data_IF_181547080133
#
_entry.id   IF_181547080133
#
_cell.length_a   1.000
_cell.length_b   1.000
_cell.length_c   1.000
_cell.angle_alpha   90.00
_cell.angle_beta   90.00
_cell.angle_gamma   90.00
#
_symmetry.space_group_name_H-M   'P 1'
#
loop_
_entity.id
_entity.type
_entity.pdbx_description
1 polymer ?
#
# COMPACT_ATOMS: atom_id res chain seq x y z
N UNK A 1 63.43 -44.54 -24.30
CA UNK A 1 61.96 -43.83 -23.46
C UNK A 1 61.36 -43.04 -24.03
N UNK A 2 60.24 -43.02 -24.57
CA UNK A 2 59.72 -42.10 -24.89
C UNK A 2 58.28 -41.82 -23.82
N UNK A 3 58.03 -40.75 -23.43
CA UNK A 3 57.20 -40.05 -22.36
C UNK A 3 55.86 -40.19 -22.96
N UNK A 4 54.93 -40.78 -22.28
CA UNK A 4 53.33 -40.50 -22.65
C UNK A 4 52.85 -39.97 -22.12
N UNK A 5 52.65 -38.64 -22.69
CA UNK A 5 51.97 -37.40 -22.26
C UNK A 5 50.35 -38.31 -22.07
N UNK A 6 49.72 -38.18 -20.96
CA UNK A 6 48.63 -38.71 -20.83
C UNK A 6 47.48 -37.30 -20.43
N UNK A 7 47.26 -37.01 -21.72
CA UNK A 7 46.36 -35.55 -21.67
C UNK A 7 44.82 -35.93 -20.72
N UNK A 8 44.79 -35.07 -19.73
CA UNK A 8 43.46 -35.33 -19.13
C UNK A 8 42.73 -34.47 -19.71
N UNK A 9 41.90 -35.55 -19.98
CA UNK A 9 40.18 -34.69 -20.48
C UNK A 9 39.57 -34.19 -19.65
N UNK A 10 39.46 -32.97 -19.87
CA UNK A 10 38.74 -31.82 -19.03
C UNK A 10 37.79 -32.15 -19.33
N UNK A 11 36.53 -32.73 -18.55
CA UNK A 11 35.04 -32.99 -18.83
C UNK A 11 34.59 -31.78 -18.95
N UNK A 12 34.06 -31.23 -19.79
CA UNK A 12 33.08 -30.39 -20.00
C UNK A 12 31.79 -30.22 -18.80
N UNK A 13 31.94 -30.84 -17.88
CA UNK A 13 31.07 -30.54 -16.59
C UNK A 13 30.23 -28.93 -16.48
N UNK A 14 29.02 -28.45 -16.85
CA UNK A 14 28.37 -27.17 -17.10
C UNK A 14 27.78 -27.49 -14.95
N UNK A 15 27.85 -27.16 -14.92
CA UNK A 15 27.21 -26.29 -13.40
C UNK A 15 26.07 -25.58 -13.60
N UNK A 16 25.97 -25.24 -14.67
CA UNK A 16 24.83 -24.52 -15.34
C UNK A 16 23.54 -25.11 -15.01
N UNK A 17 23.53 -26.46 -15.27
CA UNK A 17 22.41 -27.70 -15.49
C UNK A 17 22.02 -28.19 -14.37
N UNK A 18 22.67 -27.80 -13.00
CA UNK A 18 23.03 -28.71 -11.39
C UNK A 18 22.36 -27.66 -10.49
N UNK A 19 22.18 -25.79 -11.29
CA UNK A 19 21.66 -25.15 -10.48
C UNK A 19 19.71 -25.34 -10.31
N UNK A 20 19.35 -25.36 -9.39
CA UNK A 20 17.69 -25.62 -9.25
C UNK A 20 17.28 -23.73 -9.64
N UNK A 21 17.25 -23.63 -10.45
CA UNK A 21 16.53 -22.23 -10.46
C UNK A 21 15.02 -22.13 -10.35
N UNK A 22 14.24 -21.27 -9.49
CA UNK A 22 12.78 -20.93 -9.79
C UNK A 22 12.41 -20.47 -10.86
N UNK A 23 11.55 -21.89 -11.71
CA UNK A 23 10.88 -21.43 -12.98
C UNK A 23 9.62 -20.88 -12.77
N UNK A 24 9.01 -20.03 -13.00
CA UNK A 24 8.09 -19.50 -13.11
C UNK A 24 7.65 -18.38 -14.05
N UNK A 25 6.41 -17.99 -14.49
CA UNK A 25 5.40 -17.50 -15.43
C UNK A 25 5.64 -16.20 -15.07
N UNK A 26 5.93 -15.45 -13.69
CA UNK A 26 5.43 -14.82 -13.11
C UNK A 26 6.98 -13.63 -13.69
N UNK A 27 6.33 -12.02 -14.20
CA UNK A 27 7.23 -11.28 -14.52
C UNK A 27 8.59 -11.03 -13.39
N UNK A 28 9.44 -11.29 -13.85
CA UNK A 28 10.91 -10.60 -13.49
C UNK A 28 10.69 -9.64 -12.55
N UNK A 29 9.84 -8.17 -13.37
CA UNK A 29 10.04 -6.79 -12.84
C UNK A 29 8.58 -6.80 -12.37
N UNK A 30 8.35 -5.70 -11.09
CA UNK A 30 6.59 -6.10 -11.05
C UNK A 30 6.30 -4.65 -11.64
N UNK A 31 6.60 -3.71 -12.50
CA UNK A 31 6.61 -2.51 -13.19
C UNK A 31 5.34 -2.45 -12.42
N UNK A 32 5.11 -1.95 -11.39
CA UNK A 32 3.83 -1.51 -10.74
C UNK A 32 2.82 -0.22 -11.48
N UNK A 33 4.09 0.76 -12.00
CA UNK A 33 2.92 1.70 -12.47
C UNK A 33 2.43 1.72 -13.38
N UNK A 34 2.55 0.42 -14.51
CA UNK A 34 1.54 -0.53 -15.21
C UNK A 34 0.57 -0.74 -14.78
N UNK A 35 1.12 -2.17 -14.17
CA UNK A 35 0.49 -2.86 -13.73
C UNK A 35 -0.74 -3.11 -12.74
N UNK A 36 -0.35 -2.28 -12.05
CA UNK A 36 -1.64 -1.69 -10.64
C UNK A 36 -2.67 -1.22 -11.23
N UNK A 37 -2.44 0.22 -12.12
CA UNK A 37 -3.67 1.01 -12.72
C UNK A 37 -4.44 -0.64 -13.38
N UNK A 38 -3.32 -1.48 -14.29
CA UNK A 38 -4.59 -2.40 -14.94
C UNK A 38 -5.10 -3.25 -14.16
N UNK A 39 -4.66 -3.77 -12.85
CA UNK A 39 -5.35 -4.52 -11.95
C UNK A 39 -6.38 -3.43 -11.11
N UNK A 40 -6.23 -2.73 -10.73
CA UNK A 40 -7.32 -1.74 -10.33
C UNK A 40 -8.44 -1.82 -11.45
N UNK A 41 -8.17 -1.43 -12.61
CA UNK A 41 -9.14 -1.45 -13.48
C UNK A 41 -10.32 -2.93 -13.53
N UNK A 42 -9.28 -3.83 -13.57
CA UNK A 42 -9.75 -4.99 -13.59
C UNK A 42 -10.99 -5.92 -12.32
N UNK A 43 -10.07 -5.17 -11.55
CA UNK A 43 -11.04 -5.57 -10.15
C UNK A 43 -12.14 -4.04 -10.28
N UNK A 44 -12.50 -3.11 -10.66
CA UNK A 44 -13.51 -2.42 -10.68
C UNK A 44 -14.04 -2.89 -11.93
N UNK A 45 -13.81 -3.34 -13.23
CA UNK A 45 -15.08 -3.55 -13.99
C UNK A 45 -15.70 -4.98 -13.66
N UNK A 46 -15.00 -5.75 -12.66
CA UNK A 46 -15.68 -6.85 -12.08
C UNK A 46 -16.29 -6.85 -10.92
N UNK A 47 -16.45 -6.03 -10.15
CA UNK A 47 -16.73 -5.60 -8.68
C UNK A 47 -16.43 -7.16 -7.86
N UNK A 48 -15.33 -6.85 -7.95
CA UNK A 48 -13.85 -7.75 -6.90
C UNK A 48 -14.37 -7.31 -5.64
N UNK A 49 -14.57 -6.63 -5.12
CA UNK A 49 -14.76 -5.90 -3.37
C UNK A 49 -16.09 -6.47 -3.21
N UNK A 50 -16.98 -5.93 -4.21
CA UNK A 50 -18.51 -6.78 -3.49
C UNK A 50 -18.90 -8.32 -3.62
N UNK A 51 -17.87 -8.83 -4.49
CA UNK A 51 -18.28 -10.24 -4.58
C UNK A 51 -17.40 -10.86 -3.87
N UNK A 52 -16.43 -10.77 -3.02
CA UNK A 52 -15.59 -11.39 -1.82
C UNK A 52 -16.36 -10.52 -0.72
N UNK A 53 -16.91 -9.52 -0.65
CA UNK A 53 -18.00 -9.07 0.86
C UNK A 53 -19.28 -10.20 0.54
N UNK A 54 -19.62 -10.58 -0.27
CA UNK A 54 -20.77 -11.37 -0.57
C UNK A 54 -21.00 -12.72 -0.50
N UNK A 55 -20.03 -13.44 -0.77
CA UNK A 55 -19.24 -14.51 -1.27
C UNK A 55 -19.00 -15.21 0.46
N UNK A 56 -18.70 -14.67 1.03
CA UNK A 56 -17.70 -14.16 2.26
C UNK A 56 -18.49 -14.54 3.10
N UNK A 57 -19.33 -15.98 3.81
CA UNK A 57 -20.13 -16.05 4.85
C UNK A 57 -18.85 -16.53 6.72
N UNK A 58 -18.26 -16.39 6.27
CA UNK A 58 -17.38 -16.78 8.16
C UNK A 58 -17.15 -15.72 9.28
N UNK A 59 -16.92 -15.78 10.00
CA UNK A 59 -16.73 -14.63 10.95
C UNK A 59 -16.82 -13.58 10.40
N UNK A 60 -17.47 -12.05 10.90
CA UNK A 60 -16.83 -11.18 10.81
C UNK A 60 -15.22 -10.71 11.40
N UNK A 61 -14.33 -10.10 10.30
CA UNK A 61 -12.78 -9.73 10.93
C UNK A 61 -13.20 -8.42 10.70
N UNK A 62 -12.98 -7.34 11.95
CA UNK A 62 -12.87 -5.65 11.97
C UNK A 62 -11.16 -5.36 12.37
N UNK A 63 -10.73 -5.19 11.56
CA UNK A 63 -9.04 -4.34 11.21
C UNK A 63 -9.40 -2.67 11.27
N UNK A 64 -9.63 -1.77 12.36
CA UNK A 64 -9.66 -0.44 12.95
C UNK A 64 -8.38 0.49 11.95
N UNK A 65 -8.64 1.00 11.06
CA UNK A 65 -7.56 1.83 10.86
C UNK A 65 -6.92 2.92 11.23
N UNK A 66 -5.88 3.06 11.76
CA UNK A 66 -5.55 4.68 12.08
C UNK A 66 -5.25 5.10 10.86
N UNK A 67 -6.21 6.22 10.64
CA UNK A 67 -6.35 7.10 9.54
C UNK A 67 -5.46 8.33 9.72
N UNK A 68 -4.51 8.70 8.28
CA UNK A 68 -3.63 9.69 8.41
C UNK A 68 -4.72 11.05 8.51
N UNK A 69 -3.97 12.29 9.13
CA UNK A 69 -3.90 13.64 9.65
C UNK A 69 -4.11 13.80 7.72
N UNK A 70 -5.43 14.47 7.51
CA UNK A 70 -5.43 15.42 6.36
C UNK A 70 -4.74 16.97 6.07
N UNK A 71 -3.50 16.68 6.76
CA UNK A 71 -2.72 17.76 6.40
C UNK A 71 -1.54 18.21 5.70
N UNK A 72 -1.71 16.94 4.67
CA UNK A 72 -0.44 17.12 4.20
C UNK A 72 -0.17 15.75 2.70
N UNK A 73 0.79 15.91 2.03
CA UNK A 73 1.35 14.67 1.33
C UNK A 73 1.59 12.94 2.19
N UNK A 74 0.90 12.21 1.81
CA UNK A 74 1.67 10.85 2.39
C UNK A 74 2.70 10.65 2.68
N UNK A 75 3.62 10.10 3.45
CA UNK A 75 4.98 9.60 3.57
C UNK A 75 5.24 8.00 3.59
N UNK A 76 5.92 7.42 3.79
CA UNK A 76 6.60 5.98 3.32
C UNK A 76 6.22 5.00 4.96
N UNK A 77 5.89 5.98 6.03
CA UNK A 77 5.16 5.46 7.60
C UNK A 77 3.60 4.96 6.87
N UNK A 78 2.52 6.02 6.60
CA UNK A 78 1.60 5.44 5.85
C UNK A 78 1.94 4.26 4.52
N UNK A 79 2.79 3.93 3.75
CA UNK A 79 2.50 3.04 3.05
C UNK A 79 2.90 2.27 3.68
N UNK A 80 3.72 2.05 4.27
CA UNK A 80 3.80 0.67 5.43
C UNK A 80 2.84 0.41 6.09
N UNK A 81 2.21 0.98 6.38
CA UNK A 81 1.20 1.16 7.77
C UNK A 81 -0.34 0.38 7.04
N UNK A 82 -0.54 0.98 5.61
CA UNK A 82 -1.66 0.63 4.64
C UNK A 82 -1.52 -0.86 4.28
N UNK A 83 -0.06 -0.82 3.82
CA UNK A 83 -0.07 -1.99 2.83
C UNK A 83 0.02 -3.57 3.66
N UNK A 84 1.00 -2.98 5.50
CA UNK A 84 0.38 -4.61 6.27
C UNK A 84 -0.98 -4.57 6.68
N UNK A 85 -1.91 -3.50 6.63
CA UNK A 85 -2.82 -3.66 6.34
C UNK A 85 -3.91 -4.32 5.61
N UNK A 86 -3.45 -4.20 4.41
CA UNK A 86 -4.31 -4.71 3.08
C UNK A 86 -3.90 -6.24 3.46
N UNK A 87 -2.57 -6.49 3.11
CA UNK A 87 -1.93 -7.95 3.55
C UNK A 87 -2.56 -8.57 4.45
N UNK A 88 -3.22 -8.12 5.47
CA UNK A 88 -3.67 -8.66 6.94
C UNK A 88 -5.32 -8.78 6.21
N UNK A 89 -5.72 -8.18 5.79
CA UNK A 89 -7.37 -7.82 5.10
C UNK A 89 -7.43 -9.13 4.27
N UNK A 90 -6.30 -8.90 2.65
CA UNK A 90 -6.71 -9.96 1.96
C UNK A 90 -6.36 -10.96 2.71
N UNK A 91 -5.55 -11.24 3.46
CA UNK A 91 -5.19 -13.03 4.39
C UNK A 91 -6.69 -13.53 4.66
N UNK A 92 -6.77 -12.59 5.91
CA UNK A 92 -8.74 -12.30 6.23
C UNK A 92 -9.10 -13.09 5.31
N UNK A 93 -9.62 -12.39 4.14
CA UNK A 93 -10.59 -12.64 3.31
C UNK A 93 -9.91 -14.10 2.15
N UNK A 94 -9.37 -14.38 2.26
CA UNK A 94 -8.64 -15.57 1.53
C UNK A 94 -9.13 -16.82 2.28
N UNK A 95 -9.23 -16.81 3.92
CA UNK A 95 -9.21 -17.85 4.95
C UNK A 95 -10.83 -17.49 5.06
N UNK A 96 -11.80 -17.24 4.53
CA UNK A 96 -13.41 -16.95 4.36
C UNK A 96 -13.32 -16.36 5.33
N UNK A 97 -12.94 -15.33 5.93
CA UNK A 97 -13.68 -14.43 6.84
C UNK A 97 -14.16 -13.15 6.25
N UNK A 98 -15.39 -12.64 6.84
CA UNK A 98 -15.77 -11.11 6.02
C UNK A 98 -15.81 -10.14 6.52
N UNK A 99 -14.45 -9.66 5.95
CA UNK A 99 -13.71 -8.36 6.11
C UNK A 99 -14.55 -7.28 5.59
N UNK A 100 -14.32 -6.30 6.74
CA UNK A 100 -15.01 -4.60 6.17
C UNK A 100 -13.87 -3.63 6.76
N UNK A 101 -13.45 -3.25 5.90
CA UNK A 101 -12.02 -2.26 6.08
C UNK A 101 -12.14 -1.04 5.33
N UNK A 102 -12.89 -0.12 6.44
CA UNK A 102 -12.55 2.15 5.68
C UNK A 102 -11.92 1.94 6.28
N UNK A 103 -10.92 2.29 4.79
CA UNK A 103 -9.84 3.42 4.92
C UNK A 103 -11.07 5.05 5.27
N UNK A 104 -9.61 5.85 5.94
CA UNK A 104 -10.24 7.01 5.62
C UNK A 104 -8.94 8.35 6.05
N UNK A 105 -9.56 9.13 6.84
CA UNK A 105 -8.91 10.51 6.67
C UNK A 105 -9.36 11.23 8.30
N UNK A 106 -7.76 11.97 9.06
CA UNK A 106 -8.41 12.44 10.41
C UNK A 106 -8.43 13.98 10.21
N UNK A 107 -9.62 14.50 10.04
CA UNK A 107 -9.53 15.73 9.53
C UNK A 107 -9.83 16.61 10.78
N UNK A 108 -9.67 16.45 11.54
CA UNK A 108 -9.97 17.56 12.69
C UNK A 108 -8.54 17.71 13.71
N UNK A 109 -8.62 18.27 15.03
CA UNK A 109 -7.35 18.44 15.77
C UNK A 109 -6.39 19.25 15.84
N UNK A 110 -5.20 19.37 16.94
CA UNK A 110 -4.29 19.98 16.42
C UNK A 110 -3.38 20.14 15.15
N UNK A 111 -3.12 18.72 14.35
CA UNK A 111 -2.25 18.74 13.69
C UNK A 111 -2.98 19.62 11.93
N UNK A 112 -4.44 19.48 11.98
CA UNK A 112 -5.13 20.70 11.04
C UNK A 112 -5.04 21.93 11.52
N UNK A 113 -5.64 22.06 12.31
CA UNK A 113 -5.00 23.64 13.25
C UNK A 113 -3.85 24.33 12.96
N UNK A 114 -3.06 23.28 13.58
CA UNK A 114 -1.77 24.25 13.14
C UNK A 114 -1.34 24.65 11.60
N UNK A 115 -1.54 23.24 10.51
CA UNK A 115 -1.35 23.73 9.31
C UNK A 115 -1.96 24.85 8.84
N UNK A 116 -3.13 25.15 9.29
CA UNK A 116 -4.23 26.69 8.99
C UNK A 116 -3.82 27.44 9.37
N UNK A 117 -3.00 27.50 11.22
CA UNK A 117 -2.22 28.27 11.19
C UNK A 117 -0.95 28.96 10.64
N UNK A 118 -0.18 28.16 10.17
CA UNK A 118 0.90 28.22 9.59
C UNK A 118 0.61 28.81 8.38
N UNK A 119 -0.78 28.86 7.39
CA UNK A 119 -1.09 29.44 6.23
C UNK A 119 -1.92 30.66 5.86
N UNK A 120 -1.67 31.32 7.50
CA UNK A 120 -2.44 32.45 8.07
C UNK A 120 -1.43 33.62 7.61
N UNK A 121 -1.79 34.77 7.75
CA UNK A 121 -0.76 35.78 7.77
C UNK A 121 -0.94 36.12 9.23
N UNK A 122 -0.14 36.95 9.43
CA UNK A 122 0.13 37.45 11.06
C UNK A 122 -0.93 38.25 11.74
N UNK A 123 -1.72 39.24 10.92
CA UNK A 123 -2.56 39.61 11.38
C UNK A 123 -4.11 39.12 11.76
N UNK A 124 -4.11 38.42 10.58
CA UNK A 124 -4.93 37.33 10.54
C UNK A 124 -4.92 36.22 11.86
N UNK A 125 -4.15 35.63 12.34
CA UNK A 125 -3.99 35.22 13.66
C UNK A 125 -4.40 35.77 14.64
N UNK A 126 -3.72 37.14 14.68
CA UNK A 126 -4.47 38.23 16.04
C UNK A 126 -5.91 38.12 16.21
N UNK A 127 -6.50 37.91 14.98
CA UNK A 127 -8.42 38.30 14.99
C UNK A 127 -8.66 37.28 14.89
N UNK A 128 -8.33 35.83 14.55
CA UNK A 128 -8.64 34.68 14.75
C UNK A 128 -9.65 34.08 16.07
N UNK A 129 -10.91 34.39 16.19
CA UNK A 129 -11.28 32.89 17.42
C UNK A 129 -11.36 32.02 16.88
N UNK A 130 -12.04 31.30 18.33
CA UNK A 130 -11.99 29.72 17.80
C UNK A 130 -12.79 29.16 16.95
N UNK A 131 -13.85 29.35 16.93
CA UNK A 131 -15.10 29.47 16.09
C UNK A 131 -14.61 29.37 14.78
N UNK A 132 -13.91 30.48 14.22
CA UNK A 132 -13.46 31.06 13.05
C UNK A 132 -11.91 30.41 12.91
N UNK A 133 -11.16 30.02 13.57
CA UNK A 133 -10.18 28.27 13.82
C UNK A 133 -10.85 27.41 13.10
N UNK A 134 -11.96 27.14 13.85
CA UNK A 134 -12.49 25.41 13.13
C UNK A 134 -13.59 25.43 12.10
N UNK A 135 -14.28 26.64 11.51
CA UNK A 135 -14.24 26.90 10.26
C UNK A 135 -13.23 26.67 9.32
N UNK A 136 -12.37 27.25 9.49
CA UNK A 136 -10.93 27.41 8.54
C UNK A 136 -10.44 25.95 8.66
N UNK A 137 -10.33 24.94 9.62
CA UNK A 137 -9.81 24.01 9.70
C UNK A 137 -10.64 22.73 9.01
N UNK A 138 -12.02 23.24 9.26
CA UNK A 138 -13.16 22.35 8.51
C UNK A 138 -12.37 22.49 6.95
N UNK A 139 -12.67 23.95 6.11
CA UNK A 139 -12.05 24.07 5.44
C UNK A 139 -10.95 23.87 4.33
N UNK A 140 -10.27 23.46 5.19
CA UNK A 140 -8.80 22.96 5.25
C UNK A 140 -8.85 21.60 5.00
N UNK A 141 -9.71 20.39 5.90
CA UNK A 141 -9.44 19.69 5.93
C UNK A 141 -10.37 18.40 4.75
N UNK A 142 -11.30 19.46 3.91
CA UNK A 142 -12.08 19.16 2.90
C UNK A 142 -11.84 19.73 1.76
N UNK A 143 -10.74 19.13 1.05
CA UNK A 143 -9.93 19.72 -0.41
C UNK A 143 -11.64 19.49 -1.11
N UNK A 144 -11.92 20.76 -2.19
CA UNK A 144 -13.23 20.94 -3.17
C UNK A 144 -12.57 19.98 -4.08
#
# INVERSE_FOLDING_TARGET
>A
MKSQNSKVQKSDFSYKETLNLLKTDFSMRANSVVREPEIQNFWANNDIDFQLGSNNSGEIFTLHDGPPYANGALHMGHALNKVLKDIINKYKTLRGFRVHFVPGWDCHGLPIELKVLQNLKSDERKNLNTLNLRKKATAYAHPN
#
